data_IF_937663610083
#
_entry.id   IF_937663610083
#
_cell.length_a   1.000
_cell.length_b   1.000
_cell.length_c   1.000
_cell.angle_alpha   90.00
_cell.angle_beta   90.00
_cell.angle_gamma   90.00
#
_symmetry.space_group_name_H-M   'P 1'
#
loop_
_entity.id
_entity.type
_entity.pdbx_description
1 polymer ?
#
# COMPACT_ATOMS: atom_id res chain seq x y z
N UNK A 1 -27.11 -18.31 18.44
CA UNK A 1 -26.21 -18.47 17.77
C UNK A 1 -26.59 -17.49 17.05
N UNK A 2 -26.19 -16.22 16.34
CA UNK A 2 -26.26 -15.97 15.08
C UNK A 2 -25.90 -16.46 13.82
N UNK A 3 -26.51 -15.98 13.08
CA UNK A 3 -26.42 -17.08 11.60
C UNK A 3 -25.33 -16.13 11.44
N UNK A 4 -24.54 -16.94 10.19
CA UNK A 4 -23.37 -16.69 9.41
C UNK A 4 -23.55 -16.53 8.36
N UNK A 5 -23.69 -16.06 8.17
CA UNK A 5 -24.06 -15.55 6.21
C UNK A 5 -22.28 -16.40 5.40
N UNK A 6 -22.29 -17.45 4.93
CA UNK A 6 -21.47 -17.96 4.33
C UNK A 6 -21.16 -16.57 2.70
N UNK A 7 -19.83 -16.75 2.38
CA UNK A 7 -19.34 -16.60 0.76
C UNK A 7 -20.10 -17.30 -0.26
N UNK A 8 -20.70 -17.39 -0.57
CA UNK A 8 -21.50 -18.37 -1.88
C UNK A 8 -20.09 -17.72 -2.83
N UNK A 9 -20.31 -19.20 -4.06
CA UNK A 9 -19.62 -18.55 -5.18
C UNK A 9 -19.79 -17.78 -6.16
N UNK A 10 -20.70 -17.18 -6.01
CA UNK A 10 -21.73 -15.97 -6.43
C UNK A 10 -21.44 -14.73 -6.21
N UNK A 11 -21.83 -14.93 -4.64
CA UNK A 11 -20.85 -13.65 -3.88
C UNK A 11 -19.32 -13.52 -4.01
N UNK A 12 -18.29 -14.95 -3.98
CA UNK A 12 -17.33 -14.36 -4.42
C UNK A 12 -16.78 -13.75 -5.23
N UNK A 13 -17.90 -14.15 -6.59
CA UNK A 13 -17.37 -13.20 -8.24
C UNK A 13 -18.19 -11.33 -8.10
N UNK A 14 -19.03 -11.65 -6.67
CA UNK A 14 -19.74 -10.09 -7.23
C UNK A 14 -18.92 -9.19 -5.99
N UNK A 15 -18.42 -9.67 -5.34
CA UNK A 15 -18.13 -8.77 -4.15
C UNK A 15 -16.90 -7.88 -4.45
N UNK A 16 -17.37 -7.21 -4.77
CA UNK A 16 -16.41 -6.27 -5.61
C UNK A 16 -16.42 -4.83 -4.63
N UNK A 17 -15.35 -4.93 -4.08
CA UNK A 17 -14.11 -4.11 -3.30
C UNK A 17 -13.26 -4.03 -2.40
N UNK A 18 -12.21 -4.26 -2.18
CA UNK A 18 -11.27 -4.75 -1.40
C UNK A 18 -10.09 -3.58 -1.60
N UNK A 19 -9.41 -3.64 -0.07
CA UNK A 19 -8.24 -2.79 0.24
C UNK A 19 -7.01 -4.35 -0.29
N UNK A 20 -5.96 -3.60 -1.35
CA UNK A 20 -5.46 -4.69 -1.92
C UNK A 20 -4.10 -4.24 -0.98
N UNK A 21 -3.61 -5.49 0.21
CA UNK A 21 -2.29 -5.14 0.68
C UNK A 21 -1.28 -6.00 0.18
N UNK A 22 -0.13 -5.10 0.19
CA UNK A 22 0.92 -6.02 -0.65
C UNK A 22 1.75 -6.68 0.41
N UNK A 23 1.96 -8.19 -0.12
CA UNK A 23 2.72 -9.22 0.36
C UNK A 23 4.08 -8.83 0.80
N UNK A 24 4.83 -8.17 -0.07
CA UNK A 24 6.08 -7.97 0.25
C UNK A 24 6.27 -7.01 2.06
N UNK A 25 4.83 -6.39 2.04
CA UNK A 25 4.95 -5.80 3.70
C UNK A 25 5.34 -6.51 4.87
N UNK A 26 4.76 -7.84 4.54
CA UNK A 26 4.95 -9.17 5.43
C UNK A 26 6.40 -9.92 5.07
N UNK A 27 6.74 -10.12 3.75
CA UNK A 27 7.85 -11.06 3.46
C UNK A 27 9.45 -10.33 3.18
N UNK A 28 9.53 -9.24 3.19
CA UNK A 28 10.61 -8.48 2.85
C UNK A 28 11.10 -7.94 4.60
N UNK A 29 12.06 -8.61 4.77
CA UNK A 29 13.16 -8.19 6.35
C UNK A 29 12.86 -6.56 5.90
N UNK A 30 12.84 -5.87 5.47
CA UNK A 30 13.00 -4.08 4.95
C UNK A 30 11.50 -3.77 5.84
N UNK A 31 10.36 -4.48 6.07
CA UNK A 31 9.03 -4.59 7.19
C UNK A 31 8.28 -5.06 7.67
N UNK A 32 9.37 -6.26 7.96
CA UNK A 32 8.80 -7.12 8.77
C UNK A 32 8.50 -6.72 10.20
N UNK A 33 9.05 -5.85 10.72
CA UNK A 33 9.29 -5.16 12.05
C UNK A 33 8.23 -4.64 11.95
N UNK A 34 7.13 -3.82 10.84
CA UNK A 34 6.53 -2.84 10.46
C UNK A 34 5.08 -3.67 11.13
N UNK A 35 4.46 -1.92 11.93
CA UNK A 35 3.54 -2.69 12.71
C UNK A 35 2.10 -2.84 11.61
N UNK A 36 1.56 -3.65 11.94
CA UNK A 36 0.42 -4.19 10.93
C UNK A 36 -0.83 -3.31 10.53
N UNK A 37 -1.37 -2.54 11.99
CA UNK A 37 -1.84 -1.42 11.34
C UNK A 37 -1.54 0.09 10.39
N UNK A 38 -0.24 -0.14 10.80
CA UNK A 38 0.71 0.80 9.64
C UNK A 38 0.69 0.26 8.32
N UNK A 39 0.97 -0.99 8.09
CA UNK A 39 1.21 -1.75 6.57
C UNK A 39 -0.24 -1.97 6.34
N UNK A 40 -1.37 -1.94 6.69
CA UNK A 40 -2.99 -1.35 6.20
C UNK A 40 -3.23 -0.40 5.98
N UNK A 41 -2.62 0.86 6.39
CA UNK A 41 -2.69 2.16 6.58
C UNK A 41 -2.19 2.72 4.80
N UNK A 42 -0.88 1.80 4.72
CA UNK A 42 -0.34 1.94 3.18
C UNK A 42 -0.85 1.35 1.94
N UNK A 43 -1.76 0.49 2.15
CA UNK A 43 -2.67 0.05 1.57
C UNK A 43 -3.79 0.82 1.21
N UNK A 44 -4.48 1.16 2.37
CA UNK A 44 -5.77 2.23 2.08
C UNK A 44 -5.45 3.47 1.33
N UNK A 45 -3.87 4.21 1.84
CA UNK A 45 -3.44 4.89 0.77
C UNK A 45 -3.03 4.69 -1.05
N UNK A 46 -2.82 3.54 -0.78
CA UNK A 46 -2.52 3.34 -2.41
C UNK A 46 -3.85 2.86 -2.99
N UNK A 47 -4.76 2.20 -2.58
CA UNK A 47 -6.26 2.66 -3.12
C UNK A 47 -6.21 3.88 -3.43
N UNK A 48 -6.21 4.60 -2.53
CA UNK A 48 -6.83 6.24 -2.78
C UNK A 48 -5.74 6.80 -3.83
N UNK A 49 -4.40 6.37 -3.78
CA UNK A 49 -3.74 7.11 -5.02
C UNK A 49 -4.00 7.02 -6.54
N UNK A 50 -5.27 5.63 -6.82
CA UNK A 50 -5.25 5.05 -7.68
C UNK A 50 -6.50 6.02 -8.31
N UNK A 51 -7.27 6.90 -7.28
CA UNK A 51 -8.66 7.75 -7.37
C UNK A 51 -7.77 9.12 -7.38
N UNK A 52 -6.59 9.54 -7.01
CA UNK A 52 -5.80 10.83 -7.10
C UNK A 52 -5.85 10.60 -8.51
N UNK A 53 -4.75 9.38 -8.93
CA UNK A 53 -3.95 9.74 -10.29
C UNK A 53 -5.69 10.04 -11.73
N UNK A 54 -6.61 9.19 -11.11
CA UNK A 54 -7.66 9.43 -12.13
C UNK A 54 -8.66 10.81 -11.85
N UNK A 55 -8.26 11.26 -10.80
CA UNK A 55 -8.56 12.91 -10.57
C UNK A 55 -7.50 14.14 -11.35
N UNK A 56 -6.25 13.35 -11.80
CA UNK A 56 -4.90 14.61 -12.34
C UNK A 56 -4.69 15.34 -11.02
N UNK A 57 -4.68 13.98 -10.09
CA UNK A 57 -3.69 14.98 -8.73
C UNK A 57 -2.14 14.85 -8.86
N UNK A 58 -1.54 15.54 -9.60
CA UNK A 58 -0.25 15.11 -10.38
C UNK A 58 0.55 16.30 -10.04
N UNK A 59 1.83 16.43 -9.25
CA UNK A 59 2.68 18.02 -8.75
C UNK A 59 3.02 17.86 -10.50
N UNK A 60 3.28 19.64 -10.70
CA UNK A 60 3.85 20.35 -11.48
C UNK A 60 5.23 20.13 -11.06
N UNK A 61 5.78 20.05 -10.47
CA UNK A 61 7.35 20.01 -10.28
C UNK A 61 8.32 19.32 -10.37
N UNK A 62 8.39 18.83 -12.21
CA UNK A 62 9.73 18.46 -12.64
C UNK A 62 9.52 16.81 -12.49
N UNK A 63 8.57 15.57 -11.60
CA UNK A 63 8.45 14.28 -11.86
C UNK A 63 7.58 14.09 -12.04
N UNK A 64 6.10 14.83 -11.37
CA UNK A 64 4.82 14.40 -12.18
C UNK A 64 4.45 13.33 -10.57
N UNK A 65 4.83 13.64 -9.52
CA UNK A 65 4.34 12.53 -8.43
C UNK A 65 2.87 13.03 -8.61
N UNK A 66 2.04 11.65 -8.26
CA UNK A 66 0.66 11.93 -7.43
C UNK A 66 1.16 11.93 -6.33
N UNK A 67 0.04 12.74 -5.70
CA UNK A 67 -0.43 12.95 -4.44
C UNK A 67 -2.00 12.74 -3.75
N UNK A 68 -2.23 12.84 -2.56
CA UNK A 68 -3.23 12.47 -2.20
C UNK A 68 -3.84 14.04 -1.36
N UNK A 69 -4.63 14.34 -1.31
CA UNK A 69 -5.10 15.79 -0.84
C UNK A 69 -6.53 15.54 0.67
N UNK A 70 -5.63 15.31 1.59
CA UNK A 70 -6.48 14.77 2.51
C UNK A 70 -5.94 15.70 4.16
N UNK A 71 -7.29 16.27 5.02
CA UNK A 71 -6.99 16.36 6.42
C UNK A 71 -6.42 14.95 7.39
N UNK A 72 -6.22 15.26 8.57
CA UNK A 72 -6.02 14.20 9.79
C UNK A 72 -7.61 13.51 9.32
N UNK A 73 -8.26 14.80 9.61
CA UNK A 73 -9.84 14.12 10.12
C UNK A 73 -10.53 13.59 9.37
N UNK A 74 -10.20 13.82 7.68
CA UNK A 74 -10.74 12.54 6.53
C UNK A 74 -10.00 11.59 6.88
N UNK A 75 -8.76 11.38 7.14
CA UNK A 75 -7.83 10.18 7.38
C UNK A 75 -8.40 9.13 8.13
N UNK A 76 -9.13 10.15 9.81
CA UNK A 76 -9.30 8.94 10.96
C UNK A 76 -10.69 8.74 10.71
N UNK A 77 -11.57 9.18 9.56
CA UNK A 77 -12.67 8.85 9.30
C UNK A 77 -12.67 7.59 8.68
N UNK A 78 -12.15 7.67 7.44
CA UNK A 78 -11.58 6.32 6.37
C UNK A 78 -10.96 5.29 6.96
N UNK A 79 -10.20 5.76 8.09
CA UNK A 79 -9.87 4.28 9.06
C UNK A 79 -10.35 3.59 9.76
N UNK A 80 -11.40 4.62 10.36
CA UNK A 80 -12.22 4.25 11.68
C UNK A 80 -11.75 4.66 12.91
N UNK A 81 -10.17 5.59 13.08
CA UNK A 81 -9.38 5.30 14.36
C UNK A 81 -8.71 6.79 15.11
N UNK A 82 -8.68 6.50 16.16
CA UNK A 82 -8.11 7.76 17.15
C UNK A 82 -7.17 8.35 16.42
N UNK A 83 -7.16 9.99 16.52
CA UNK A 83 -5.91 10.69 16.23
C UNK A 83 -4.42 10.72 16.47
N UNK A 84 -4.50 9.26 17.44
CA UNK A 84 -3.43 9.05 18.03
C UNK A 84 -2.88 7.85 17.53
N UNK A 85 -3.71 7.19 17.36
CA UNK A 85 -3.46 5.89 16.19
C UNK A 85 -3.04 6.38 14.73
N UNK A 86 -3.81 7.50 14.39
CA UNK A 86 -3.59 7.99 12.69
C UNK A 86 -2.12 8.84 13.44
N UNK A 87 -1.62 9.09 13.88
CA UNK A 87 -0.18 9.67 13.72
C UNK A 87 0.93 8.82 14.33
N UNK A 88 0.65 8.13 14.70
CA UNK A 88 1.66 6.75 15.36
C UNK A 88 1.59 5.82 13.64
N UNK A 89 0.78 5.50 13.05
CA UNK A 89 0.68 4.82 11.63
C UNK A 89 1.67 6.13 10.77
N UNK A 90 1.05 7.42 10.78
CA UNK A 90 2.14 8.11 10.11
C UNK A 90 3.28 8.78 10.49
N UNK A 91 3.85 8.39 11.50
CA UNK A 91 4.90 8.46 11.70
C UNK A 91 6.30 7.13 11.36
N UNK A 92 5.28 5.95 11.73
CA UNK A 92 5.83 5.10 11.19
C UNK A 92 5.86 4.75 10.11
N UNK A 93 5.07 4.84 9.33
CA UNK A 93 5.46 4.92 7.03
C UNK A 93 6.51 5.94 7.18
N UNK A 94 6.40 6.89 7.75
CA UNK A 94 7.83 8.38 7.13
C UNK A 94 9.00 7.62 7.82
N UNK A 95 9.51 6.92 8.95
CA UNK A 95 10.44 5.84 9.41
C UNK A 95 10.39 4.93 8.51
N UNK A 96 10.02 4.41 7.36
CA UNK A 96 10.14 3.86 6.35
C UNK A 96 10.87 4.07 5.13
N UNK A 97 9.92 5.36 4.98
CA UNK A 97 10.29 5.79 3.71
C UNK A 97 9.38 5.86 2.99
N UNK A 98 7.93 5.39 3.44
CA UNK A 98 6.91 4.91 2.63
C UNK A 98 5.93 5.76 2.84
N UNK A 99 5.79 7.28 3.54
CA UNK A 99 5.14 8.68 3.29
C UNK A 99 5.81 9.80 3.23
N UNK A 100 5.52 10.94 2.43
CA UNK A 100 6.04 12.06 2.60
C UNK A 100 4.57 12.98 2.74
N UNK A 101 4.57 13.85 4.16
CA UNK A 101 3.41 14.79 4.21
C UNK A 101 3.97 16.44 3.91
N UNK A 102 3.32 17.13 3.01
CA UNK A 102 3.31 18.20 2.79
C UNK A 102 2.29 18.97 3.73
N UNK A 103 2.60 19.86 4.64
CA UNK A 103 1.39 20.75 4.93
C UNK A 103 1.89 21.86 4.34
N UNK A 104 0.58 22.43 3.53
CA UNK A 104 0.01 23.55 2.38
C UNK A 104 -0.34 24.63 3.80
N UNK A 105 0.24 25.96 3.24
CA UNK A 105 0.35 26.74 4.41
C UNK A 105 -0.79 27.39 4.05
N UNK A 106 -1.35 28.08 5.20
CA UNK A 106 -2.66 28.54 5.18
C UNK A 106 -2.28 29.87 4.80
N UNK A 107 -3.11 29.88 3.27
CA UNK A 107 -3.01 31.37 2.73
C UNK A 107 -4.12 32.02 2.94
N UNK A 108 -4.28 33.46 3.00
CA UNK A 108 -5.36 34.48 3.92
C UNK A 108 -6.74 34.20 3.39
N UNK A 109 -7.05 32.78 2.02
CA UNK A 109 -8.32 32.64 2.07
C UNK A 109 -8.40 31.21 2.54
N UNK A 110 -7.77 30.56 3.33
CA UNK A 110 -8.76 29.00 3.72
C UNK A 110 -7.21 28.14 4.32
N UNK A 111 -7.67 27.25 5.17
CA UNK A 111 -7.04 25.59 5.49
C UNK A 111 -6.66 25.06 4.02
N UNK A 112 -5.91 25.19 3.34
CA UNK A 112 -5.48 24.45 2.80
C UNK A 112 -5.04 22.65 3.25
N UNK A 113 -5.58 21.43 2.39
CA UNK A 113 -5.27 20.46 3.27
C UNK A 113 -3.73 19.72 3.11
N UNK A 114 -3.71 18.89 3.65
CA UNK A 114 -2.28 18.20 2.96
C UNK A 114 -2.01 17.66 1.78
N UNK A 115 -0.87 17.82 1.33
CA UNK A 115 -0.36 16.66 0.61
C UNK A 115 0.26 15.77 0.69
N UNK A 116 0.06 14.38 0.34
CA UNK A 116 0.66 13.43 1.11
C UNK A 116 0.62 12.47 -0.25
N UNK A 117 2.58 12.41 -0.35
CA UNK A 117 2.77 11.05 -1.60
C UNK A 117 3.86 10.56 -0.70
N UNK A 118 2.99 9.06 -1.62
CA UNK A 118 3.37 7.52 -1.06
C UNK A 118 4.64 7.05 -1.96
N UNK A 119 5.40 6.78 -0.71
CA UNK A 119 6.63 5.99 -1.20
C UNK A 119 6.67 4.25 -1.86
N UNK A 120 7.21 4.18 -3.11
CA UNK A 120 7.43 3.02 -3.29
C UNK A 120 8.03 1.69 -2.71
N UNK A 121 7.19 0.59 -2.70
CA UNK A 121 7.72 -0.55 -1.85
C UNK A 121 9.11 -1.55 -2.80
N UNK A 122 10.47 -1.64 -1.41
CA UNK A 122 11.50 -1.58 -2.00
C UNK A 122 11.56 -3.26 -1.95
N UNK A 123 12.08 -4.01 -2.64
CA UNK A 123 12.45 -5.28 -3.01
C UNK A 123 13.90 -5.69 -2.69
N UNK A 124 14.23 -6.16 -1.96
CA UNK A 124 15.57 -6.98 -1.61
C UNK A 124 15.89 -7.68 -2.53
N UNK A 125 15.09 -8.73 -2.46
CA UNK A 125 15.36 -9.95 -3.24
C UNK A 125 15.54 -9.66 -4.73
N UNK A 126 15.11 -8.67 -5.65
CA UNK A 126 15.34 -8.35 -7.26
C UNK A 126 16.57 -7.60 -6.81
N UNK A 127 17.18 -6.75 -5.95
CA UNK A 127 18.43 -5.63 -5.81
C UNK A 127 19.54 -6.83 -5.93
N UNK A 128 19.46 -8.15 -5.09
CA UNK A 128 20.42 -8.83 -5.01
C UNK A 128 20.42 -9.48 -6.13
N UNK A 129 19.75 -9.93 -6.76
CA UNK A 129 19.32 -10.75 -8.28
C UNK A 129 19.84 -9.99 -9.28
N UNK A 130 19.65 -8.47 -9.55
CA UNK A 130 20.42 -7.55 -10.62
C UNK A 130 21.86 -7.50 -10.34
N UNK A 131 22.17 -7.63 -8.97
CA UNK A 131 23.87 -7.70 -8.50
C UNK A 131 24.48 -8.89 -8.87
N UNK A 132 23.78 -9.74 -9.17
CA UNK A 132 25.07 -11.27 -9.64
C UNK A 132 24.90 -11.54 -10.89
N UNK A 133 23.56 -10.76 -11.42
CA UNK A 133 23.63 -10.78 -12.96
C UNK A 133 24.23 -10.19 -13.97
N UNK A 134 24.78 -8.74 -13.16
CA UNK A 134 25.93 -8.40 -13.48
C UNK A 134 27.69 -8.89 -13.83
N UNK A 135 27.62 -9.48 -12.47
CA UNK A 135 28.52 -10.53 -12.83
C UNK A 135 28.95 -11.58 -13.32
N UNK A 136 27.60 -12.48 -13.87
CA UNK A 136 27.16 -13.79 -14.62
C UNK A 136 26.67 -13.51 -15.80
N UNK A 137 27.14 -12.90 -17.08
CA UNK A 137 26.70 -12.56 -17.97
C UNK A 137 26.35 -14.11 -18.84
N UNK A 138 24.98 -14.47 -19.61
CA UNK A 138 24.85 -15.85 -20.46
C UNK A 138 24.38 -16.48 -19.54
N UNK A 139 23.47 -17.07 -19.56
CA UNK A 139 22.47 -17.83 -19.51
C UNK A 139 20.67 -17.85 -19.33
N UNK A 140 19.92 -18.26 -20.80
CA UNK A 140 18.68 -18.75 -20.82
C UNK A 140 17.55 -18.36 -19.84
N UNK A 141 16.49 -17.83 -20.38
CA UNK A 141 15.09 -17.61 -20.27
C UNK A 141 14.46 -19.49 -19.57
N UNK A 142 13.08 -19.15 -19.31
CA UNK A 142 12.61 -20.03 -18.33
C UNK A 142 13.22 -20.10 -16.61
N UNK A 143 12.26 -19.44 -15.78
CA UNK A 143 10.73 -19.95 -15.12
C UNK A 143 9.36 -18.85 -15.28
N UNK A 144 8.62 -18.85 -15.93
CA UNK A 144 7.59 -18.64 -15.06
C UNK A 144 6.99 -19.52 -14.63
N UNK A 145 6.06 -19.38 -13.40
CA UNK A 145 5.42 -21.20 -12.79
C UNK A 145 6.08 -21.18 -11.66
N UNK A 146 5.62 -21.07 -10.25
CA UNK A 146 5.33 -21.91 -8.93
C UNK A 146 4.89 -21.11 -8.16
N UNK A 147 3.88 -20.84 -8.16
CA UNK A 147 2.60 -20.09 -7.39
C UNK A 147 1.33 -21.18 -7.08
N UNK A 148 1.35 -22.75 -6.99
CA UNK A 148 0.92 -23.15 -6.57
C UNK A 148 1.51 -24.55 -6.53
N UNK A 149 1.27 -25.12 -4.77
CA UNK A 149 0.66 -25.80 -4.50
C UNK A 149 0.62 -25.50 -3.05
N UNK A 150 -0.85 -25.69 -1.80
CA UNK A 150 -1.13 -26.90 -1.14
C UNK A 150 -2.30 -26.45 -0.28
N UNK A 151 -3.48 -27.53 -0.88
CA UNK A 151 -4.33 -28.18 -0.14
C UNK A 151 -5.05 -29.55 -0.75
N UNK A 152 -4.24 -30.24 -0.25
CA UNK A 152 -4.56 -31.70 -0.57
C UNK A 152 -6.09 -31.59 0.00
N UNK A 153 -7.60 -31.92 -0.89
CA UNK A 153 -8.68 -32.17 -0.06
C UNK A 153 -8.44 -34.57 -0.44
N UNK A 154 -8.50 -34.80 0.82
CA UNK A 154 -8.74 -35.96 1.05
C UNK A 154 -10.46 -35.99 0.89
N UNK A 155 -10.67 -36.65 -0.30
CA UNK A 155 -12.84 -37.21 -0.05
C UNK A 155 -12.30 -38.24 0.96
N UNK A 156 -13.73 -38.26 1.82
CA UNK A 156 -14.27 -38.98 2.39
C UNK A 156 -15.59 -39.22 2.12
#
# INVERSE_FOLDING_TARGET
MENINLISVDEYQTSERFYALPKILFESDLYKEMRLDAKVFYAVLKDRLSLSFKNNWIDEDGYGYVFLVYSNSKLMDILNCSKSTLLRMKKELTQFGLIYDVQQSTTKTGNLENRIYLGQLKDNFLTQNNKKVEDSHVESRVVSNLYQEDVKITRG
#
